data_IF_520380806650
#
_entry.id   IF_520380806650
#
_cell.length_a   1.000
_cell.length_b   1.000
_cell.length_c   1.000
_cell.angle_alpha   90.00
_cell.angle_beta   90.00
_cell.angle_gamma   90.00
#
_symmetry.space_group_name_H-M   'P 1'
#
loop_
_entity.id
_entity.type
_entity.pdbx_description
1 polymer ?
#
# COMPACT_ATOMS: atom_id res chain seq x y z
N UNK A 1 -4.95 9.05 -23.41
CA UNK A 1 -5.67 7.68 -23.98
C UNK A 1 -4.97 7.12 -25.05
N UNK A 2 -4.54 8.25 -25.73
CA UNK A 2 -3.72 7.35 -27.14
C UNK A 2 -2.32 6.99 -26.52
N UNK A 3 -1.74 8.24 -25.61
CA UNK A 3 -0.58 7.50 -24.53
C UNK A 3 -0.33 6.30 -24.05
N UNK A 4 -1.26 5.93 -23.35
CA UNK A 4 -1.86 4.87 -22.66
C UNK A 4 -2.09 3.82 -24.03
N UNK A 5 -2.59 3.45 -25.10
CA UNK A 5 -3.10 2.73 -26.21
C UNK A 5 -1.89 2.63 -26.79
N UNK A 6 -1.12 3.51 -27.12
CA UNK A 6 0.80 3.41 -27.37
C UNK A 6 1.50 2.47 -26.64
N UNK A 7 1.48 2.84 -25.26
CA UNK A 7 2.27 2.06 -24.06
C UNK A 7 2.10 0.52 -24.20
N UNK A 8 0.16 0.27 -23.87
CA UNK A 8 0.00 -1.09 -24.13
C UNK A 8 0.21 -1.81 -25.98
N UNK A 9 0.61 -1.03 -26.58
CA UNK A 9 0.90 -1.87 -28.38
C UNK A 9 2.47 -2.10 -27.79
N UNK A 10 3.22 -0.96 -27.20
CA UNK A 10 4.74 -1.42 -27.27
C UNK A 10 5.59 -1.80 -26.13
N UNK A 11 5.57 -1.24 -25.38
CA UNK A 11 6.56 -1.47 -24.07
C UNK A 11 5.78 -2.30 -22.84
N UNK A 12 4.28 -2.07 -22.93
CA UNK A 12 3.81 -2.83 -21.82
C UNK A 12 2.73 -3.86 -22.41
N UNK A 13 3.10 -4.20 -23.42
CA UNK A 13 2.49 -5.26 -24.81
C UNK A 13 1.90 -6.59 -24.09
N UNK A 14 3.59 -7.21 -23.37
CA UNK A 14 3.29 -8.61 -22.61
C UNK A 14 2.50 -8.53 -21.46
N UNK A 15 2.97 -7.52 -20.68
CA UNK A 15 2.12 -7.27 -19.31
C UNK A 15 0.32 -7.43 -20.12
N UNK A 16 0.03 -6.53 -20.50
CA UNK A 16 -1.34 -6.28 -21.01
C UNK A 16 -1.60 -7.52 -21.29
N UNK A 17 -1.15 -8.33 -22.48
CA UNK A 17 -1.79 -9.87 -23.05
C UNK A 17 -1.94 -10.88 -21.78
N UNK A 18 -0.18 -10.81 -20.76
CA UNK A 18 -0.77 -11.93 -20.00
C UNK A 18 -1.57 -11.62 -18.82
N UNK A 19 -2.03 -10.26 -18.85
CA UNK A 19 -2.47 -9.85 -17.40
C UNK A 19 -4.42 -10.28 -18.46
N UNK A 20 -4.18 -9.95 -19.34
CA UNK A 20 -5.28 -10.35 -20.12
C UNK A 20 -5.97 -11.90 -20.01
N UNK A 21 -4.85 -12.69 -20.24
CA UNK A 21 -4.66 -14.08 -20.12
C UNK A 21 -5.40 -14.52 -18.69
N UNK A 22 -4.39 -13.80 -17.67
CA UNK A 22 -4.84 -14.30 -16.12
C UNK A 22 -6.54 -13.82 -16.16
N UNK A 23 -6.68 -12.69 -16.50
CA UNK A 23 -7.75 -12.46 -16.20
C UNK A 23 -9.36 -13.08 -16.14
N UNK A 24 -9.07 -14.35 -17.12
CA UNK A 24 -9.77 -15.48 -17.17
C UNK A 24 -9.90 -16.47 -15.84
N UNK A 25 -9.26 -15.79 -15.12
CA UNK A 25 -8.98 -17.27 -14.06
C UNK A 25 -10.46 -16.15 -12.79
N UNK A 26 -10.22 -15.19 -12.62
CA UNK A 26 -10.67 -14.41 -11.49
C UNK A 26 -12.13 -13.15 -11.74
N UNK A 27 -12.30 -12.71 -13.40
CA UNK A 27 -12.94 -12.31 -14.40
C UNK A 27 -14.63 -12.36 -14.22
N UNK A 28 -14.70 -13.86 -14.86
CA UNK A 28 -16.02 -14.09 -14.61
C UNK A 28 -16.76 -14.33 -12.96
N UNK A 29 -15.86 -14.35 -12.35
CA UNK A 29 -16.87 -14.38 -10.84
C UNK A 29 -16.72 -12.95 -10.54
N UNK A 30 -15.68 -12.00 -10.91
CA UNK A 30 -15.68 -10.75 -10.16
C UNK A 30 -16.87 -9.96 -11.08
N UNK A 31 -17.28 -9.94 -12.16
CA UNK A 31 -18.65 -9.69 -12.89
C UNK A 31 -19.57 -10.16 -12.91
N UNK A 32 -19.69 -11.71 -11.90
CA UNK A 32 -21.40 -11.73 -11.38
C UNK A 32 -21.38 -11.01 -10.23
N UNK A 33 -20.43 -11.08 -9.24
CA UNK A 33 -20.12 -9.82 -8.13
C UNK A 33 -20.70 -8.53 -8.22
N UNK A 34 -19.95 -8.09 -9.24
CA UNK A 34 -20.22 -6.44 -9.67
C UNK A 34 -21.79 -6.28 -10.08
N UNK A 35 -22.50 -7.20 -11.05
CA UNK A 35 -23.72 -7.49 -11.29
C UNK A 35 -24.84 -7.41 -9.99
N UNK A 36 -24.34 -8.47 -9.54
CA UNK A 36 -25.37 -8.74 -8.15
C UNK A 36 -25.23 -7.38 -7.31
N UNK A 37 -23.97 -6.09 -7.22
CA UNK A 37 -23.83 -5.25 -6.40
C UNK A 37 -24.25 -3.66 -7.20
N UNK A 38 -25.02 -3.92 -8.60
CA UNK A 38 -25.71 -3.40 -9.56
C UNK A 38 -24.38 -2.00 -9.98
N UNK A 39 -23.29 -2.83 -10.35
CA UNK A 39 -21.91 -1.82 -10.25
C UNK A 39 -21.53 -2.62 -12.15
N UNK A 40 -21.17 -1.63 -12.88
CA UNK A 40 -20.90 -1.69 -14.10
C UNK A 40 -19.76 -2.81 -13.73
N UNK A 41 -19.91 -3.73 -15.10
CA UNK A 41 -19.22 -4.47 -15.94
C UNK A 41 -17.93 -4.64 -15.89
N UNK A 42 -17.47 -3.33 -16.47
CA UNK A 42 -16.35 -3.01 -17.02
C UNK A 42 -14.84 -2.45 -15.71
N UNK A 43 -15.71 -2.09 -14.54
CA UNK A 43 -14.60 -2.11 -13.55
C UNK A 43 -14.30 -3.37 -13.11
N UNK A 44 -14.56 -4.62 -13.32
CA UNK A 44 -14.11 -5.85 -13.19
C UNK A 44 -12.59 -5.79 -13.87
N UNK A 45 -12.25 -5.13 -15.26
CA UNK A 45 -10.66 -4.59 -15.25
C UNK A 45 -10.17 -4.09 -14.68
N UNK A 46 -9.91 -3.85 -13.34
CA UNK A 46 -9.19 -2.50 -12.46
C UNK A 46 -8.66 -3.45 -12.06
N UNK A 47 -8.47 -4.82 -12.04
CA UNK A 47 -7.35 -5.85 -11.42
C UNK A 47 -6.09 -5.33 -12.23
N UNK A 48 -6.55 -5.27 -14.02
CA UNK A 48 -5.58 -5.28 -14.81
C UNK A 48 -4.70 -4.59 -14.78
N UNK A 49 -5.02 -3.09 -14.38
CA UNK A 49 -4.76 -1.60 -14.03
C UNK A 49 -3.71 -1.92 -13.07
N UNK A 50 -4.27 -1.99 -11.65
CA UNK A 50 -3.69 -2.45 -10.89
C UNK A 50 -2.58 -3.27 -10.73
N UNK A 51 -2.46 -4.54 -10.79
CA UNK A 51 -1.92 -5.83 -10.69
C UNK A 51 -1.39 -7.17 -11.79
N UNK A 52 -2.49 -6.26 -13.17
CA UNK A 52 -2.87 -7.73 -13.74
C UNK A 52 -3.30 -8.63 -13.63
N UNK A 53 -4.21 -9.08 -12.68
CA UNK A 53 -4.95 -10.17 -12.12
C UNK A 53 -3.98 -10.96 -11.13
N UNK A 54 -2.69 -10.33 -10.48
CA UNK A 54 -1.62 -10.86 -9.95
C UNK A 54 -2.25 -11.24 -8.22
N UNK A 55 -2.73 -11.88 -7.90
CA UNK A 55 -3.25 -12.01 -6.44
C UNK A 55 -1.87 -11.70 -5.44
N UNK A 56 -0.93 -12.33 -5.94
CA UNK A 56 0.38 -11.75 -4.98
C UNK A 56 0.92 -10.84 -5.27
N UNK A 57 0.34 -9.89 -6.12
CA UNK A 57 1.02 -8.65 -6.45
C UNK A 57 1.42 -7.85 -5.04
N UNK A 58 2.56 -7.06 -4.93
CA UNK A 58 2.96 -6.49 -3.90
C UNK A 58 3.60 -4.67 -4.24
N UNK A 59 2.76 -3.92 -3.83
CA UNK A 59 3.29 -2.70 -4.31
C UNK A 59 4.62 -1.94 -3.57
N UNK A 60 5.46 -1.23 -4.04
CA UNK A 60 6.20 -0.27 -2.96
C UNK A 60 5.87 0.44 -1.71
N UNK A 61 3.66 0.94 -1.94
CA UNK A 61 3.38 0.99 -1.15
C UNK A 61 2.43 -0.14 -0.27
N UNK A 62 3.06 -1.01 -0.01
CA UNK A 62 2.28 -2.13 0.57
C UNK A 62 1.02 -2.51 -0.16
N UNK A 63 0.22 -2.20 -1.20
CA UNK A 63 -0.67 -2.67 -1.90
C UNK A 63 -0.42 -3.85 -2.45
N UNK A 64 -1.63 -4.59 -1.54
CA UNK A 64 -1.93 -5.92 -1.85
C UNK A 64 -2.57 -6.97 -2.79
N UNK A 65 -2.53 -7.96 -3.48
CA UNK A 65 -3.14 -8.38 -3.94
C UNK A 65 -4.21 -7.75 -5.69
N UNK A 66 -5.14 -8.91 -6.17
CA UNK A 66 -5.66 -8.30 -7.74
C UNK A 66 -6.22 -7.15 -7.68
N UNK A 67 -6.86 -6.36 -6.38
CA UNK A 67 -7.42 -5.28 -6.21
C UNK A 67 -6.34 -4.05 -5.57
N UNK A 68 -4.95 -4.46 -5.47
CA UNK A 68 -4.26 -3.78 -5.15
C UNK A 68 -5.02 -2.42 -3.38
N UNK A 69 -5.24 -3.28 -2.42
CA UNK A 69 -5.46 -3.20 -1.08
C UNK A 69 -4.41 -2.55 -0.05
N UNK A 70 -4.11 -1.26 0.00
CA UNK A 70 -3.33 -1.25 1.25
C UNK A 70 -4.12 -1.26 2.43
N UNK A 71 -3.36 -1.82 3.66
CA UNK A 71 -3.71 -2.40 5.01
C UNK A 71 -5.44 -1.78 5.58
N UNK A 72 -4.60 -0.25 5.55
CA UNK A 72 -5.53 0.66 6.31
C UNK A 72 -7.35 0.35 5.73
N UNK A 73 -7.21 0.41 4.20
CA UNK A 73 -8.34 0.37 3.33
C UNK A 73 -9.23 -0.68 3.52
N UNK A 74 -7.96 -2.03 3.12
CA UNK A 74 -8.57 -3.75 3.35
C UNK A 74 -9.14 -3.80 4.52
N UNK A 75 -9.02 -3.45 5.82
CA UNK A 75 -9.77 -2.99 6.95
C UNK A 75 -11.16 -2.41 7.23
N UNK A 76 -10.98 -1.28 6.51
CA UNK A 76 -12.18 -0.81 6.30
C UNK A 76 -13.57 -1.56 5.76
N UNK A 77 -12.85 -2.30 4.86
CA UNK A 77 -14.05 -2.68 4.04
C UNK A 77 -13.70 -4.54 4.58
N UNK A 78 -13.35 -4.86 5.27
CA UNK A 78 -13.59 -6.30 5.94
C UNK A 78 -12.67 -7.20 5.58
N UNK A 79 -11.52 -6.93 4.95
CA UNK A 79 -10.38 -7.78 4.79
C UNK A 79 -9.31 -8.00 5.72
N UNK A 80 -9.28 -9.28 6.31
CA UNK A 80 -8.66 -9.41 7.58
C UNK A 80 -6.74 -9.73 7.22
N UNK A 81 -6.05 -9.35 8.04
CA UNK A 81 -4.92 -9.73 8.37
C UNK A 81 -4.26 -9.93 9.53
N UNK A 82 -4.03 -11.25 9.78
CA UNK A 82 -2.69 -11.94 10.90
C UNK A 82 -1.84 -12.01 10.38
N UNK A 83 -0.75 -13.07 11.16
CA UNK A 83 0.37 -13.80 10.95
C UNK A 83 0.39 -14.97 9.67
N UNK A 84 -1.03 -16.00 9.95
CA UNK A 84 -1.16 -16.40 8.82
C UNK A 84 -1.83 -16.49 7.51
N UNK A 85 -2.58 -15.40 7.68
CA UNK A 85 -3.49 -15.14 6.78
C UNK A 85 -3.18 -13.35 6.15
N UNK A 86 -3.33 -12.95 4.65
CA UNK A 86 -4.10 -11.89 4.37
C UNK A 86 -4.91 -11.87 3.32
N UNK A 87 -6.01 -11.49 3.60
CA UNK A 87 -7.43 -11.31 2.81
C UNK A 87 -7.67 -10.51 1.46
N UNK A 88 -6.59 -9.94 1.60
CA UNK A 88 -6.46 -8.91 0.52
C UNK A 88 -5.66 -9.65 -0.68
N UNK A 89 -5.53 -11.47 -0.49
CA UNK A 89 -4.72 -12.08 -1.37
C UNK A 89 -5.82 -13.20 -2.02
N UNK A 90 -7.20 -13.27 -1.42
CA UNK A 90 -8.19 -14.02 -1.83
C UNK A 90 -8.70 -13.15 -2.72
N UNK A 91 -8.92 -13.43 -3.81
CA UNK A 91 -9.49 -12.88 -5.29
C UNK A 91 -11.20 -12.49 -4.54
N UNK A 92 -11.46 -13.33 -4.07
CA UNK A 92 -13.54 -13.05 -3.67
C UNK A 92 -13.82 -12.16 -2.52
N UNK A 93 -12.59 -12.53 -1.35
CA UNK A 93 -12.77 -11.56 -0.10
C UNK A 93 -12.45 -10.00 -0.93
N UNK A 94 -11.22 -9.98 -1.40
CA UNK A 94 -10.73 -8.86 -1.77
C UNK A 94 -12.08 -7.87 -3.35
N UNK A 95 -12.25 -8.94 -4.11
CA UNK A 95 -13.90 -8.33 -4.82
C UNK A 95 -14.76 -8.15 -3.71
N UNK A 96 -15.19 -8.50 -2.68
CA UNK A 96 -15.98 -7.64 -1.82
C UNK A 96 -15.61 -6.44 -1.27
N UNK A 97 -14.63 -6.45 -0.56
CA UNK A 97 -14.45 -5.05 -0.33
C UNK A 97 -14.45 -3.90 -1.54
N UNK A 98 -13.72 -4.44 -2.65
CA UNK A 98 -13.65 -3.37 -3.91
C UNK A 98 -14.61 -3.00 -4.28
N UNK A 99 -16.05 -3.94 -3.87
CA UNK A 99 -17.67 -3.30 -4.53
C UNK A 99 -18.02 -2.63 -3.47
N UNK A 100 -17.38 -2.81 -1.94
CA UNK A 100 -17.80 -1.73 -0.82
C UNK A 100 -17.53 -0.56 -1.41
N UNK A 101 -15.69 -0.56 -1.53
CA UNK A 101 -15.10 0.99 -1.40
C UNK A 101 -15.83 1.66 -2.97
N UNK A 102 -15.40 0.78 -4.10
CA UNK A 102 -16.11 1.27 -5.40
C UNK A 102 -18.01 2.37 -5.19
N UNK A 103 -18.56 1.61 -4.43
CA UNK A 103 -20.08 2.11 -3.69
C UNK A 103 -19.55 3.41 -2.90
N UNK A 104 -18.59 3.24 -2.00
CA UNK A 104 -18.42 4.33 -0.88
C UNK A 104 -17.70 5.82 -1.78
N UNK A 105 -16.73 5.51 -2.72
CA UNK A 105 -16.33 6.29 -3.53
C UNK A 105 -17.58 7.19 -4.47
N UNK A 106 -18.28 6.36 -5.23
CA UNK A 106 -19.27 6.29 -5.89
C UNK A 106 -21.00 7.35 -5.01
N UNK A 107 -20.93 6.92 -4.27
CA UNK A 107 -22.02 7.97 -3.36
C UNK A 107 -21.18 9.26 -2.84
N UNK A 108 -20.04 9.19 -2.61
CA UNK A 108 -19.31 10.57 -2.67
C UNK A 108 -18.83 11.20 -3.80
N UNK A 109 -18.51 10.79 -5.16
CA UNK A 109 -18.19 11.53 -6.45
C UNK A 109 -19.29 11.75 -7.43
N UNK A 110 -20.07 10.79 -7.39
CA UNK A 110 -21.28 10.04 -8.42
C UNK A 110 -20.51 9.97 -10.13
N UNK A 111 -19.84 10.23 -10.25
CA UNK A 111 -19.08 10.32 -11.11
C UNK A 111 -17.87 9.05 -11.25
N UNK A 112 -17.83 7.81 -12.28
CA UNK A 112 -16.96 6.94 -12.10
C UNK A 112 -15.43 7.11 -12.89
N UNK A 113 -15.43 8.43 -13.37
CA UNK A 113 -14.31 8.82 -13.50
C UNK A 113 -13.36 9.44 -12.11
N UNK A 114 -14.05 10.16 -12.11
CA UNK A 114 -13.57 10.94 -10.23
C UNK A 114 -13.70 9.49 -9.37
N UNK A 115 -14.58 8.39 -9.58
CA UNK A 115 -14.53 7.47 -8.34
C UNK A 115 -12.69 6.73 -9.14
N UNK A 116 -12.72 6.33 -10.19
CA UNK A 116 -11.15 5.78 -10.20
C UNK A 116 -10.04 6.64 -10.25
N UNK A 117 -10.07 8.08 -10.33
CA UNK A 117 -8.83 8.96 -9.88
C UNK A 117 -8.83 8.42 -8.22
N UNK A 118 -9.87 8.64 -7.55
CA UNK A 118 -9.99 8.55 -5.85
C UNK A 118 -9.97 6.99 -5.58
N UNK A 119 -10.06 6.22 -6.36
CA UNK A 119 -9.58 4.51 -5.76
C UNK A 119 -8.19 4.62 -5.98
N UNK A 120 -7.28 5.08 -7.07
CA UNK A 120 -6.35 5.49 -6.92
C UNK A 120 -5.26 6.06 -5.94
N UNK A 121 -5.50 6.99 -6.12
CA UNK A 121 -4.76 8.34 -4.95
C UNK A 121 -5.37 8.63 -3.72
N UNK A 122 -6.75 7.61 -3.26
CA UNK A 122 -7.37 8.11 -2.02
C UNK A 122 -8.36 9.32 -2.49
N UNK A 123 -9.52 9.05 -1.67
CA UNK A 123 -10.85 9.78 -1.82
C UNK A 123 -10.44 11.47 -0.99
N UNK A 124 -9.82 11.47 0.20
CA UNK A 124 -9.33 12.65 0.79
C UNK A 124 -8.21 13.58 -0.22
N UNK A 125 -7.86 12.90 -0.97
CA UNK A 125 -6.85 14.02 -1.92
C UNK A 125 -7.98 14.42 -3.25
N UNK A 126 -8.92 13.78 -3.80
CA UNK A 126 -9.76 14.01 -4.60
C UNK A 126 -10.38 15.33 -3.96
N UNK A 127 -10.93 14.80 -3.03
CA UNK A 127 -11.50 16.19 -2.04
C UNK A 127 -10.89 17.33 -1.79
N UNK A 128 -9.64 17.05 -1.61
CA UNK A 128 -8.94 18.30 -1.54
C UNK A 128 -8.71 19.58 -2.87
N UNK A 129 -8.45 18.29 -3.79
CA UNK A 129 -8.39 19.29 -5.24
C UNK A 129 -9.46 19.85 -5.38
N UNK A 130 -10.95 19.31 -5.75
CA UNK A 130 -11.90 19.76 -5.61
C UNK A 130 -12.56 21.54 -4.29
N UNK A 131 -11.79 20.90 -3.39
CA UNK A 131 -12.23 22.07 -2.50
C UNK A 131 -11.34 23.07 -2.84
N UNK A 132 -9.89 22.78 -3.25
CA UNK A 132 -9.09 23.95 -4.15
C UNK A 132 -9.38 24.94 -4.95
N UNK A 133 -10.48 24.22 -5.99
CA UNK A 133 -10.96 25.11 -7.09
C UNK A 133 -11.79 25.83 -6.66
N UNK A 134 -12.41 26.44 -5.26
CA UNK A 134 -13.58 27.36 -5.48
C UNK A 134 -14.93 27.46 -6.26
N UNK A 135 -15.20 26.42 -7.16
CA UNK A 135 -15.98 26.90 -8.20
C UNK A 135 -17.41 25.54 -7.62
N UNK A 136 -18.69 26.46 -7.86
CA UNK A 136 -19.89 26.29 -7.96
C UNK A 136 -20.51 24.98 -8.83
N UNK A 137 -19.74 24.25 -9.08
CA UNK A 137 -20.38 23.63 -9.88
C UNK A 137 -19.42 21.99 -9.71
N UNK A 138 -20.05 20.75 -10.07
CA UNK A 138 -19.62 19.18 -9.66
C UNK A 138 -18.72 19.34 -10.63
N UNK A 139 -17.20 19.29 -9.82
CA UNK A 139 -16.46 19.05 -10.82
C UNK A 139 -16.20 17.40 -11.21
N UNK A 140 -16.13 17.82 -13.22
CA UNK A 140 -15.55 15.94 -13.47
C UNK A 140 -14.22 15.90 -13.42
N UNK A 141 -13.69 14.52 -13.54
CA UNK A 141 -12.69 14.08 -13.44
C UNK A 141 -11.88 14.65 -14.23
N UNK A 142 -12.04 15.47 -15.42
CA UNK A 142 -11.17 16.35 -16.82
C UNK A 142 -10.81 17.61 -16.14
N UNK A 143 -11.78 17.99 -15.07
CA UNK A 143 -11.39 19.93 -14.39
C UNK A 143 -10.62 19.21 -13.11
N UNK A 144 -10.32 17.95 -12.70
CA UNK A 144 -8.96 17.66 -11.80
C UNK A 144 -8.25 17.11 -12.45
N UNK A 145 -8.02 16.84 -13.92
CA UNK A 145 -7.06 15.88 -14.55
C UNK A 145 -5.74 16.56 -14.32
N UNK A 146 -5.82 18.31 -14.57
CA UNK A 146 -3.88 18.48 -14.29
C UNK A 146 -3.56 18.72 -12.81
N UNK A 147 -4.68 18.90 -11.94
CA UNK A 147 -4.30 19.38 -10.45
C UNK A 147 -4.03 17.87 -10.02
N UNK A 148 -3.93 16.75 -10.44
CA UNK A 148 -4.22 15.67 -10.11
C UNK A 148 -2.37 15.25 -9.88
N UNK A 149 -1.49 14.08 -9.02
CA UNK A 149 -0.70 13.62 -9.44
C UNK A 149 -0.92 13.17 -10.54
N UNK A 150 0.60 12.92 -11.31
CA UNK A 150 0.52 12.62 -12.89
C UNK A 150 0.45 11.21 -12.83
N UNK A 151 0.91 10.33 -11.90
CA UNK A 151 0.20 8.64 -12.15
C UNK A 151 -0.95 8.44 -11.59
N UNK A 152 -2.00 9.42 -10.91
CA UNK A 152 -3.22 9.50 -10.84
C UNK A 152 -4.31 9.99 -12.15
N UNK A 153 -3.53 10.82 -12.25
CA UNK A 153 -4.12 12.00 -13.92
C UNK A 153 -3.80 10.52 -14.98
N UNK A 154 -2.75 10.09 -15.24
CA UNK A 154 -2.70 9.08 -15.85
C UNK A 154 -3.59 7.73 -15.53
N UNK A 155 -4.07 7.20 -14.45
CA UNK A 155 -4.91 5.98 -14.32
C UNK A 155 -5.69 5.78 -14.68
N UNK A 156 -6.96 6.97 -14.96
CA UNK A 156 -7.96 6.61 -15.58
C UNK A 156 -8.14 6.57 -17.36
N UNK A 157 -7.03 7.50 -17.97
CA UNK A 157 -6.89 7.14 -19.21
C UNK A 157 -6.08 5.64 -19.44
N UNK A 158 -5.97 5.54 -18.44
CA UNK A 158 -5.02 3.89 -18.65
C UNK A 158 -6.25 3.09 -18.76
N UNK A 159 -7.11 3.06 -17.58
CA UNK A 159 -8.17 2.23 -17.70
C UNK A 159 -9.56 2.42 -18.77
N UNK A 160 -9.43 3.32 -19.61
CA UNK A 160 -10.23 3.94 -20.91
C UNK A 160 -9.34 3.21 -21.56
N UNK A 161 -7.96 3.55 -22.04
CA UNK A 161 -7.77 2.32 -22.88
C UNK A 161 -7.60 0.90 -23.01
N UNK A 162 -7.81 0.23 -21.88
CA UNK A 162 -7.72 -1.08 -21.37
C UNK A 162 -9.14 -1.70 -21.83
N UNK A 163 -10.55 -0.46 -21.50
CA UNK A 163 -11.48 -1.13 -22.02
C UNK A 163 -11.54 -0.99 -23.76
N UNK A 164 -11.40 0.40 -24.35
CA UNK A 164 -10.95 0.57 -25.92
C UNK A 164 -10.21 -1.00 -26.17
N UNK A 165 -9.12 -1.15 -26.28
CA UNK A 165 -8.20 -2.51 -25.85
C UNK A 165 -9.51 -3.41 -26.53
N UNK A 166 -9.77 -3.70 -25.48
CA UNK A 166 -10.73 -5.22 -24.83
C UNK A 166 -11.77 -5.23 -25.55
N UNK A 167 -12.51 -4.09 -26.20
CA UNK A 167 -13.48 -4.69 -26.75
C UNK A 167 -12.97 -4.24 -28.54
N UNK A 168 -11.87 -4.39 -29.28
CA UNK A 168 -11.35 -4.18 -30.22
C UNK A 168 -10.24 -4.32 -30.78
N UNK A 169 -9.62 -5.35 -29.86
CA UNK A 169 -8.33 -5.41 -29.99
C UNK A 169 -8.15 -5.73 -31.33
N UNK A 170 -8.34 -6.18 -32.55
CA UNK A 170 -8.16 -6.05 -34.00
C UNK A 170 -7.48 -4.05 -34.00
N UNK A 171 -8.13 -3.59 -33.99
CA UNK A 171 -7.98 -2.15 -34.53
C UNK A 171 -7.05 -1.76 -33.95
N UNK A 172 -6.12 -2.19 -32.36
CA UNK A 172 -5.23 -1.80 -31.59
C UNK A 172 -3.99 -2.89 -32.48
N UNK A 173 -3.78 -3.49 -33.37
CA UNK A 173 -3.02 -4.47 -33.57
C UNK A 173 -2.44 -5.41 -32.72
N UNK A 174 -3.21 -6.04 -31.91
CA UNK A 174 -3.37 -6.88 -30.60
C UNK A 174 -3.75 -8.02 -30.83
N UNK A 175 -3.63 -8.95 -30.95
CA UNK A 175 -4.06 -10.86 -30.59
C UNK A 175 -4.06 -10.91 -29.67
N UNK A 176 -5.37 -11.11 -28.82
CA UNK A 176 -5.19 -11.07 -27.07
C UNK A 176 -5.75 -13.07 -26.96
N UNK A 177 -5.51 -13.52 -28.12
CA UNK A 177 -6.54 -14.95 -27.98
C UNK A 177 -7.69 -15.33 -27.07
N UNK A 178 -7.37 -16.38 -26.45
CA UNK A 178 -8.63 -17.24 -25.38
C UNK A 178 -8.13 -16.15 -24.20
N UNK A 179 -8.70 -15.90 -22.74
CA UNK A 179 -8.30 -15.64 -21.89
C UNK A 179 -8.22 -17.54 -21.10
N UNK A 180 -7.76 -17.36 -20.49
CA UNK A 180 -7.43 -18.79 -19.37
C UNK A 180 -8.91 -19.16 -18.59
N UNK A 181 -8.57 -20.38 -19.08
CA UNK A 181 -10.38 -20.60 -18.72
C UNK A 181 -10.05 -22.11 -17.46
N UNK A 182 -9.42 -21.98 -17.26
CA UNK A 182 -8.74 -23.04 -16.30
C UNK A 182 -9.77 -22.74 -14.73
N UNK A 183 -10.82 -22.68 -14.30
CA UNK A 183 -11.51 -22.40 -13.28
C UNK A 183 -11.28 -23.72 -12.68
N UNK A 184 -11.09 -23.89 -11.38
CA UNK A 184 -10.78 -24.86 -10.36
C UNK A 184 -11.83 -24.55 -9.71
N UNK A 185 -13.21 -25.83 -9.67
CA UNK A 185 -13.91 -25.81 -8.81
C UNK A 185 -13.80 -26.21 -7.37
N UNK A 186 -14.20 -25.87 -6.56
CA UNK A 186 -13.42 -26.00 -4.71
C UNK A 186 -14.83 -26.57 -3.90
N UNK A 187 -14.60 -27.05 -2.78
CA UNK A 187 -15.25 -27.18 -1.82
C UNK A 187 -14.46 -26.67 -0.19
N UNK A 188 -15.05 -26.07 0.52
CA UNK A 188 -14.26 -25.63 1.49
C UNK A 188 -14.37 -26.87 2.68
N UNK A 189 -13.35 -27.56 3.45
CA UNK A 189 -13.23 -28.22 4.18
C UNK A 189 -12.43 -27.58 5.38
N UNK A 190 -13.13 -28.45 6.80
CA UNK A 190 -12.42 -27.43 7.88
C UNK A 190 -10.82 -28.54 8.13
N UNK A 191 -10.12 -27.57 8.52
CA UNK A 191 -9.21 -28.36 8.93
C UNK A 191 -8.56 -27.37 10.29
N UNK A 192 -8.66 -28.03 11.15
CA UNK A 192 -7.65 -27.97 12.66
C UNK A 192 -6.35 -28.17 12.92
N UNK A 193 -5.67 -28.48 12.50
CA UNK A 193 -3.87 -28.70 12.95
C UNK A 193 -3.11 -27.56 11.24
N UNK A 194 -2.40 -27.56 11.77
CA UNK A 194 -1.04 -26.82 11.30
C UNK A 194 -0.67 -27.92 10.08
N UNK A 195 -1.33 -27.65 8.55
CA UNK A 195 -0.41 -28.55 7.97
C UNK A 195 -0.11 -27.50 6.46
N UNK A 196 0.83 -28.38 6.16
CA UNK A 196 2.06 -27.44 4.84
C UNK A 196 0.69 -28.28 3.74
N UNK A 197 0.70 -27.02 2.93
CA UNK A 197 0.25 -27.29 1.31
C UNK A 197 0.74 -28.17 0.62
N UNK A 198 2.23 -28.67 0.47
CA UNK A 198 2.79 -29.66 0.08
C UNK A 198 2.55 -31.17 0.50
N UNK A 199 2.15 -30.86 2.04
CA UNK A 199 1.91 -32.38 2.76
C UNK A 199 0.86 -32.72 2.42
N UNK A 200 -0.15 -31.54 2.21
CA UNK A 200 -1.41 -31.88 1.89
C UNK A 200 -1.76 -32.36 0.42
N UNK A 201 -1.54 -31.52 -0.57
CA UNK A 201 -1.05 -32.34 -1.90
C UNK A 201 -0.56 -33.30 -2.63
N UNK A 202 0.36 -33.82 -1.62
CA UNK A 202 1.20 -35.01 -1.50
C UNK A 202 0.09 -36.38 -1.32
N UNK A 203 -0.81 -35.99 -0.30
CA UNK A 203 -1.81 -37.22 0.33
C UNK A 203 -2.61 -36.88 -0.69
N UNK A 204 -3.27 -35.84 -0.82
CA UNK A 204 -4.51 -35.72 -2.41
C UNK A 204 -4.37 -36.41 -4.05
N UNK A 205 -2.94 -36.47 -4.15
CA UNK A 205 -2.23 -36.85 -4.98
C UNK A 205 -2.67 -35.90 -6.64
N UNK A 206 -2.41 -34.48 -5.65
CA UNK A 206 -3.13 -32.75 -6.46
C UNK A 206 -1.19 -32.21 -6.61
N UNK A 207 -1.60 -31.49 -7.14
CA UNK A 207 -0.29 -30.34 -7.29
C UNK A 207 -0.22 -29.08 -6.09
N UNK A 208 0.92 -28.44 -5.69
CA UNK A 208 1.25 -28.00 -4.28
C UNK A 208 0.21 -26.43 -5.01
N UNK A 209 0.48 -26.21 -6.30
CA UNK A 209 0.03 -24.65 -7.51
C UNK A 209 -1.38 -25.20 -7.09
N UNK A 210 -2.12 -26.22 -7.33
CA UNK A 210 -3.72 -26.13 -7.23
C UNK A 210 -4.05 -25.41 -5.66
N UNK A 211 -3.53 -26.12 -4.94
CA UNK A 211 -3.56 -25.33 -3.63
C UNK A 211 -3.86 -24.17 -2.98
N UNK A 212 -2.24 -24.05 -3.41
CA UNK A 212 -2.05 -22.11 -3.64
C UNK A 212 -3.07 -21.21 -4.56
N UNK A 213 -3.33 -21.65 -5.48
CA UNK A 213 -4.03 -20.70 -6.46
C UNK A 213 -5.41 -20.77 -5.48
N UNK A 214 -6.21 -21.58 -5.09
CA UNK A 214 -7.27 -21.83 -4.27
C UNK A 214 -7.22 -21.28 -2.55
N UNK A 215 -5.91 -20.82 -2.41
CA UNK A 215 -5.82 -20.65 -0.91
C UNK A 215 -4.62 -19.72 -0.97
N UNK A 216 -4.97 -18.18 -2.33
CA UNK A 216 -3.88 -17.57 -1.85
C UNK A 216 -3.27 -16.90 -0.55
N UNK A 217 -4.47 -17.04 0.39
CA UNK A 217 -4.53 -15.84 1.61
C UNK A 217 -3.46 -16.66 2.30
N UNK A 218 -3.06 -17.77 2.38
CA UNK A 218 -2.24 -18.41 3.55
C UNK A 218 -1.01 -17.77 3.14
N UNK A 219 -0.08 -17.34 3.99
CA UNK A 219 0.99 -16.80 3.97
C UNK A 219 2.31 -17.58 4.15
N UNK A 220 2.03 -18.49 4.55
CA UNK A 220 3.23 -19.65 4.75
C UNK A 220 2.30 -20.73 4.00
N UNK A 221 1.90 -20.50 2.98
CA UNK A 221 1.22 -22.00 2.51
C UNK A 221 0.46 -23.02 3.54
N UNK A 222 0.49 -22.77 4.80
CA UNK A 222 -0.02 -23.70 5.63
C UNK A 222 -1.05 -23.22 6.34
N UNK A 223 -2.14 -24.17 6.91
CA UNK A 223 -3.15 -23.93 7.44
C UNK A 223 -2.83 -23.06 8.75
N UNK A 224 -3.82 -22.83 9.16
CA UNK A 224 -3.71 -21.96 10.81
C UNK A 224 -3.66 -22.88 11.70
N UNK A 225 -3.15 -22.39 12.89
CA UNK A 225 -3.11 -23.37 14.63
C UNK A 225 -4.55 -23.22 15.09
N UNK A 226 -5.62 -22.96 13.80
CA UNK A 226 -7.03 -22.80 14.90
C UNK A 226 -7.72 -23.31 13.83
N UNK A 227 -9.05 -23.20 13.87
CA UNK A 227 -10.34 -24.05 12.83
C UNK A 227 -9.82 -23.17 11.49
N UNK A 228 -10.05 -24.04 10.61
CA UNK A 228 -9.79 -22.94 8.91
C UNK A 228 -10.47 -23.56 8.05
N UNK A 229 -11.57 -22.87 7.08
CA UNK A 229 -11.65 -23.86 5.85
C UNK A 229 -11.32 -23.53 4.60
N UNK A 230 -10.41 -24.63 4.54
CA UNK A 230 -8.93 -24.67 3.55
C UNK A 230 -10.22 -24.90 2.08
N UNK A 231 -10.16 -24.58 1.13
CA UNK A 231 -10.24 -24.91 -0.35
C UNK A 231 -9.56 -25.72 -0.68
N UNK A 232 -10.18 -27.01 -0.98
CA UNK A 232 -9.40 -28.00 -1.84
C UNK A 232 -10.33 -28.10 -3.62
N UNK A 233 -9.77 -28.74 -4.08
CA UNK A 233 -10.87 -29.40 -5.34
C UNK A 233 -12.10 -30.06 -5.33
N UNK A 234 -13.05 -30.41 -6.12
CA UNK A 234 -14.42 -30.30 -5.19
C UNK A 234 -13.71 -32.20 -5.67
N UNK A 235 -13.30 -32.77 -6.29
CA UNK A 235 -13.05 -33.69 -6.79
C UNK A 235 -11.94 -34.73 -5.29
N UNK A 236 -11.74 -34.28 -4.48
CA UNK A 236 -10.52 -34.13 -3.56
C UNK A 236 -11.18 -33.83 -2.14
N UNK A 237 -12.30 -33.85 -1.79
CA UNK A 237 -12.98 -32.85 -0.88
C UNK A 237 -12.95 -34.35 0.06
N UNK A 238 -13.79 -34.95 -0.40
CA UNK A 238 -14.00 -36.46 0.53
C UNK A 238 -12.79 -37.26 0.62
N UNK A 239 -11.74 -37.10 -0.25
CA UNK A 239 -10.04 -37.89 0.15
C UNK A 239 -9.90 -37.11 1.69
N UNK A 240 -9.43 -35.55 1.23
CA UNK A 240 -9.01 -34.92 2.09
C UNK A 240 -9.93 -35.34 4.13
N UNK A 241 -10.83 -35.68 4.21
CA UNK A 241 -11.50 -35.82 5.38
C UNK A 241 -11.05 -37.16 5.55
N UNK A 242 -10.55 -37.86 4.91
CA UNK A 242 -10.48 -39.44 4.63
C UNK A 242 -8.66 -39.32 5.39
N UNK A 243 -7.91 -38.75 5.26
CA UNK A 243 -6.59 -38.20 4.86
C UNK A 243 -5.52 -37.39 5.97
N UNK A 244 -7.03 -36.63 6.02
CA UNK A 244 -6.83 -35.32 7.06
C UNK A 244 -5.99 -35.37 8.63
N UNK A 245 -6.58 -36.50 9.28
CA UNK A 245 -5.81 -37.00 10.29
C UNK A 245 -4.65 -38.18 10.53
N UNK A 246 -3.92 -38.34 9.08
CA UNK A 246 -2.95 -39.37 8.70
C UNK A 246 -1.93 -38.29 8.39
N UNK A 247 -2.21 -37.05 7.94
CA UNK A 247 -1.30 -36.10 7.78
C UNK A 247 -0.72 -34.82 9.27
N UNK A 248 0.91 -35.59 9.41
CA UNK A 248 1.88 -34.79 9.98
C UNK A 248 1.67 -33.37 10.59
N UNK A 249 1.39 -33.49 11.67
CA UNK A 249 1.03 -31.60 11.93
C UNK A 249 2.54 -30.91 11.81
N UNK A 250 2.53 -29.80 10.71
CA UNK A 250 3.55 -28.71 10.64
C UNK A 250 4.17 -27.99 11.88
N UNK A 251 5.15 -27.75 12.38
CA UNK A 251 5.43 -26.91 13.28
C UNK A 251 5.43 -25.34 12.56
N UNK A 252 5.08 -23.85 12.84
CA UNK A 252 4.63 -23.20 12.79
C UNK A 252 5.94 -22.22 12.65
N UNK A 253 6.36 -22.28 10.88
CA UNK A 253 7.59 -21.53 11.01
C UNK A 253 8.08 -20.25 12.00
N UNK A 254 8.92 -21.22 13.02
CA UNK A 254 10.07 -19.57 13.68
C UNK A 254 9.90 -18.51 13.04
N UNK A 255 9.35 -17.58 13.12
CA UNK A 255 10.32 -16.57 12.66
C UNK A 255 11.27 -16.42 13.46
N UNK A 256 12.20 -16.34 12.99
CA UNK A 256 13.93 -15.68 12.58
C UNK A 256 13.35 -14.37 13.88
N UNK A 257 12.91 -14.27 14.74
CA UNK A 257 12.97 -13.26 15.69
C UNK A 257 14.79 -13.47 15.76
N UNK A 258 15.65 -12.66 15.33
CA UNK A 258 17.06 -12.54 15.74
C UNK A 258 16.75 -13.00 17.24
N UNK A 259 17.41 -13.89 18.04
CA UNK A 259 17.00 -14.34 19.32
C UNK A 259 17.71 -13.44 19.72
N UNK A 260 17.21 -13.00 21.12
CA UNK A 260 17.93 -11.63 21.87
C UNK A 260 18.73 -12.67 22.36
N UNK A 261 20.21 -13.11 22.11
CA UNK A 261 21.07 -13.67 22.49
C UNK A 261 22.24 -13.16 22.56
N UNK A 262 22.94 -12.63 23.54
CA UNK A 262 23.91 -12.36 23.90
C UNK A 262 25.08 -10.89 23.47
N UNK A 263 25.23 -9.64 23.77
CA UNK A 263 25.95 -8.83 23.82
C UNK A 263 25.30 -7.51 22.56
N UNK A 264 24.01 -7.09 23.37
CA UNK A 264 23.57 -5.85 22.83
C UNK A 264 24.16 -5.04 23.82
N UNK A 265 25.43 -4.08 23.27
CA UNK A 265 25.60 -3.00 24.25
C UNK A 265 24.50 -2.03 24.28
N UNK A 266 24.46 -1.11 25.38
CA UNK A 266 23.53 -0.27 25.04
C UNK A 266 24.41 1.02 24.17
N UNK A 267 23.62 1.88 23.70
CA UNK A 267 24.63 2.96 23.00
C UNK A 267 23.45 4.18 23.46
N UNK A 268 24.05 4.93 24.19
CA UNK A 268 22.97 6.21 24.61
C UNK A 268 23.68 7.51 23.47
N UNK A 269 22.03 7.63 23.23
CA UNK A 269 21.86 8.61 22.07
C UNK A 269 22.53 9.99 22.49
N UNK A 270 23.75 10.86 21.83
CA UNK A 270 24.57 11.83 21.46
C UNK A 270 23.71 13.07 20.96
N UNK A 271 23.47 14.41 21.54
CA UNK A 271 23.17 15.41 21.00
C UNK A 271 23.94 15.17 19.20
N UNK A 272 23.47 15.64 18.55
CA UNK A 272 23.62 15.21 16.84
C UNK A 272 23.30 14.12 16.73
N UNK A 273 22.80 12.98 16.96
CA UNK A 273 22.82 11.88 16.62
C UNK A 273 21.20 11.41 16.20
N UNK A 274 21.21 10.57 15.04
CA UNK A 274 20.26 10.03 14.26
C UNK A 274 20.06 8.58 14.30
N UNK A 275 19.15 8.07 13.67
CA UNK A 275 19.25 6.20 13.71
C UNK A 275 19.99 5.82 12.65
N UNK A 276 20.40 6.57 11.28
CA UNK A 276 20.60 6.38 10.45
C UNK A 276 22.56 6.81 10.72
N UNK A 277 23.05 7.58 11.29
CA UNK A 277 23.93 7.93 11.86
C UNK A 277 24.51 7.02 13.04
N UNK A 278 23.83 6.21 13.76
CA UNK A 278 23.83 5.17 14.84
C UNK A 278 24.30 4.00 14.23
N UNK A 279 22.99 4.08 13.41
CA UNK A 279 23.32 2.43 13.02
C UNK A 279 24.78 2.10 12.12
N UNK A 280 24.79 3.52 11.08
CA UNK A 280 26.37 3.51 10.40
C UNK A 280 27.64 3.22 11.38
N UNK A 281 27.60 3.52 12.50
CA UNK A 281 28.68 3.72 13.33
C UNK A 281 28.57 2.38 13.79
N UNK A 282 27.47 1.65 14.12
CA UNK A 282 27.54 -0.30 14.46
C UNK A 282 27.53 -0.97 13.17
N UNK A 283 27.82 -0.45 11.55
CA UNK A 283 27.77 -0.94 10.77
C UNK A 283 26.59 -1.41 10.44
N UNK A 284 25.53 -1.35 10.99
CA UNK A 284 24.01 -2.13 10.46
C UNK A 284 23.10 -0.57 9.65
N UNK A 285 22.46 -1.70 8.68
CA UNK A 285 21.46 -0.88 7.98
C UNK A 285 20.14 -0.26 9.40
N UNK A 286 19.85 1.47 8.90
CA UNK A 286 19.46 2.01 9.85
C UNK A 286 17.66 1.32 10.01
N UNK A 287 17.22 0.37 9.59
CA UNK A 287 16.31 -0.59 9.47
C UNK A 287 16.50 -1.86 10.66
N UNK A 288 17.54 -2.34 10.00
CA UNK A 288 18.52 -3.32 11.44
C UNK A 288 18.35 -2.56 12.88
N UNK A 289 19.17 -0.88 12.84
CA UNK A 289 18.90 -0.54 14.34
C UNK A 289 17.46 -0.54 14.52
N UNK A 290 16.51 -0.37 13.83
CA UNK A 290 15.14 0.07 14.54
C UNK A 290 14.48 -0.88 14.36
N UNK A 291 14.89 -2.09 13.67
CA UNK A 291 13.90 -3.08 13.88
C UNK A 291 14.57 -4.28 15.38
N UNK A 292 16.26 -4.09 15.67
CA UNK A 292 16.50 -4.20 17.44
C UNK A 292 15.91 -3.70 18.05
N UNK A 293 15.44 -2.15 18.23
CA UNK A 293 15.25 -1.12 19.13
C UNK A 293 13.80 -0.95 18.96
N UNK A 294 12.51 -2.29 18.09
CA UNK A 294 11.44 -2.01 18.37
C UNK A 294 10.46 -0.70 17.48
N UNK A 295 11.60 -0.11 16.97
CA UNK A 295 11.21 1.59 16.65
C UNK A 295 10.31 1.09 14.91
N UNK A 296 9.35 2.09 15.30
CA UNK A 296 8.28 2.01 13.74
C UNK A 296 9.67 2.98 12.81
N UNK A 297 9.45 2.56 11.75
CA UNK A 297 10.06 3.43 10.58
C UNK A 297 9.54 4.98 10.55
N UNK A 298 10.54 6.14 10.79
CA UNK A 298 10.41 7.49 10.89
C UNK A 298 9.90 8.00 12.28
N UNK A 299 9.91 6.75 13.55
CA UNK A 299 9.74 7.24 15.22
C UNK A 299 11.27 7.75 14.95
N UNK A 300 11.07 9.19 15.47
CA UNK A 300 12.16 9.83 16.18
C UNK A 300 12.63 9.65 17.90
N UNK A 301 14.23 9.67 17.46
CA UNK A 301 14.96 9.19 18.75
C UNK A 301 15.54 10.50 19.49
N UNK A 302 15.69 10.32 20.75
CA UNK A 302 15.90 11.28 21.68
C UNK A 302 17.41 11.27 22.40
N UNK A 303 17.88 12.89 22.84
CA UNK A 303 19.16 12.74 23.73
C UNK A 303 19.12 11.94 24.85
N UNK A 304 19.98 11.20 24.93
CA UNK A 304 19.84 10.63 26.35
C UNK A 304 18.75 8.78 26.10
N UNK A 305 18.91 8.76 24.85
CA UNK A 305 17.50 7.80 24.80
C UNK A 305 18.91 6.35 24.59
N UNK A 306 18.58 5.03 25.61
CA UNK A 306 19.31 4.24 25.02
C UNK A 306 18.83 3.03 23.78
N UNK A 307 19.92 3.12 23.08
CA UNK A 307 19.31 2.17 22.10
C UNK A 307 20.26 0.50 22.01
N UNK A 308 19.70 -0.28 21.62
CA UNK A 308 20.08 -1.97 21.76
C UNK A 308 21.18 -1.64 20.15
N UNK A 309 21.99 -2.14 20.37
CA UNK A 309 23.41 -2.25 19.19
C UNK A 309 24.35 -3.08 19.02
N UNK A 310 24.67 -4.00 18.10
CA UNK A 310 25.22 -5.27 17.94
C UNK A 310 26.82 -5.13 18.57
N UNK A 311 27.11 -5.51 19.24
CA UNK A 311 28.77 -5.93 19.86
C UNK A 311 29.48 -5.78 18.75
N UNK A 312 30.90 -4.90 19.04
CA UNK A 312 31.88 -5.17 18.38
C UNK A 312 32.56 -6.27 17.55
N UNK A 313 31.88 -6.68 16.16
CA UNK A 313 32.72 -8.01 16.11
C UNK A 313 31.78 -8.81 15.56
N UNK A 314 30.50 -8.88 15.24
CA UNK A 314 28.97 -9.62 14.63
C UNK A 314 29.60 -8.60 13.12
N UNK A 315 29.95 -9.28 12.16
CA UNK A 315 29.57 -9.02 10.45
C UNK A 315 28.43 -9.58 10.14
N UNK A 316 27.73 -9.19 9.85
CA UNK A 316 26.00 -9.40 9.65
C UNK A 316 26.42 -10.58 7.85
N UNK A 317 26.95 -11.67 7.98
CA UNK A 317 26.77 -12.70 7.44
C UNK A 317 25.62 -13.03 6.54
N UNK A 318 25.31 -12.01 5.01
CA UNK A 318 24.30 -12.07 4.26
C UNK A 318 23.88 -13.81 4.24
N UNK A 319 22.40 -14.21 4.67
CA UNK A 319 22.44 -15.37 4.19
C UNK A 319 21.96 -15.13 2.57
N UNK A 320 22.43 -16.98 2.11
CA UNK A 320 22.90 -17.48 0.82
C UNK A 320 21.40 -16.97 -0.33
N UNK A 321 21.36 -15.96 -1.13
CA UNK A 321 20.83 -16.26 -2.37
C UNK A 321 21.77 -16.38 -3.44
N UNK A 322 21.15 -17.41 -3.86
CA UNK A 322 22.68 -18.22 -5.49
C UNK A 322 22.33 -16.96 -6.43
N UNK A 323 23.57 -17.42 -7.06
CA UNK A 323 24.59 -16.66 -7.55
C UNK A 323 23.48 -15.09 -8.67
N UNK A 324 23.52 -14.44 -8.23
CA UNK A 324 23.66 -13.04 -8.79
C UNK A 324 24.99 -12.62 -9.40
N UNK A 325 25.28 -13.38 -10.80
CA UNK A 325 26.41 -12.87 -11.49
C UNK A 325 27.03 -11.47 -10.78
N UNK A 326 28.04 -11.41 -10.62
CA UNK A 326 29.19 -10.12 -11.03
C UNK A 326 29.25 -10.02 -12.11
N UNK A 327 28.48 -8.66 -12.40
CA UNK A 327 29.09 -8.17 -13.46
C UNK A 327 29.72 -6.76 -12.78
N UNK A 328 31.19 -6.87 -12.67
CA UNK A 328 32.24 -5.78 -12.35
C UNK A 328 31.70 -4.73 -13.26
N UNK A 329 31.08 -3.67 -12.59
CA UNK A 329 30.51 -2.28 -12.54
C UNK A 329 32.32 -1.50 -12.64
N UNK A 330 32.78 -1.57 -13.72
CA UNK A 330 33.62 -0.60 -13.19
C UNK A 330 33.29 0.84 -13.15
N UNK A 331 33.98 1.45 -12.44
CA UNK A 331 33.40 2.61 -11.61
C UNK A 331 33.79 3.78 -12.48
N UNK A 332 33.03 4.09 -13.91
CA UNK A 332 33.15 5.51 -14.78
C UNK A 332 32.71 6.65 -13.80
N UNK A 333 34.03 7.80 -13.37
CA UNK A 333 33.68 8.95 -12.91
C UNK A 333 33.08 9.56 -13.84
N UNK A 334 31.76 10.44 -13.98
CA UNK A 334 30.92 11.54 -14.90
C UNK A 334 31.44 12.46 -13.95
N UNK A 335 31.42 13.67 -14.95
CA UNK A 335 31.83 15.00 -14.36
C UNK A 335 30.08 15.51 -14.95
N UNK A 336 29.57 16.19 -13.60
CA UNK A 336 27.91 16.36 -13.56
C UNK A 336 27.73 18.17 -13.34
N UNK A 337 26.88 18.50 -14.13
CA UNK A 337 26.96 20.11 -14.00
C UNK A 337 25.50 20.21 -13.09
N UNK A 338 25.49 20.72 -12.04
CA UNK A 338 24.37 20.94 -10.70
C UNK A 338 23.48 22.26 -11.52
N UNK A 339 22.47 21.40 -11.80
CA UNK A 339 21.48 22.15 -12.63
C UNK A 339 20.25 23.07 -11.18
N UNK A 340 19.29 23.58 -11.31
CA UNK A 340 18.41 24.29 -10.63
C UNK A 340 17.53 23.85 -10.31
N UNK A 341 17.77 23.39 -8.88
CA UNK A 341 16.79 22.45 -8.05
C UNK A 341 17.56 21.40 -7.81
N UNK A 342 18.51 20.83 -7.99
CA UNK A 342 19.30 19.86 -8.02
C UNK A 342 20.03 20.03 -6.24
N UNK A 343 19.97 18.72 -5.31
CA UNK A 343 20.57 18.81 -4.17
C UNK A 343 21.28 17.50 -4.44
N UNK A 344 22.28 17.21 -3.48
CA UNK A 344 23.22 15.79 -3.46
C UNK A 344 22.35 14.65 -3.45
N UNK A 345 21.37 15.14 -2.89
CA UNK A 345 20.30 13.66 -2.30
C UNK A 345 19.30 13.53 -3.68
N UNK A 346 19.20 14.27 -4.68
CA UNK A 346 18.50 13.82 -5.97
C UNK A 346 19.74 13.82 -6.55
N UNK A 347 20.90 14.16 -6.81
CA UNK A 347 21.95 13.57 -7.78
C UNK A 347 22.20 12.08 -7.40
N UNK A 348 22.40 12.08 -5.75
CA UNK A 348 22.63 10.40 -5.31
C UNK A 348 21.66 9.24 -6.28
N UNK A 349 20.63 9.86 -5.92
CA UNK A 349 19.75 8.83 -6.50
C UNK A 349 19.56 9.06 -7.95
N UNK A 350 19.83 9.73 -8.66
CA UNK A 350 19.73 9.29 -10.27
C UNK A 350 21.25 8.34 -10.74
N UNK A 351 22.46 8.89 -9.98
CA UNK A 351 23.92 8.12 -9.87
C UNK A 351 23.65 6.66 -9.80
N UNK A 352 22.85 6.56 -8.74
CA UNK A 352 22.72 5.24 -7.87
C UNK A 352 24.20 5.43 -6.70
N UNK A 353 24.60 6.51 -6.44
CA UNK A 353 25.72 6.97 -5.81
C UNK A 353 24.99 7.25 -4.11
N UNK A 354 25.81 6.74 -3.33
CA UNK A 354 25.40 7.23 -1.94
C UNK A 354 25.74 9.01 -2.10
N UNK A 355 25.29 9.81 -1.14
CA UNK A 355 25.72 11.03 -0.93
C UNK A 355 27.11 11.37 -0.11
N UNK A 356 27.47 10.28 0.67
CA UNK A 356 28.99 10.08 0.99
C UNK A 356 30.08 9.76 -0.23
N UNK A 357 29.57 8.93 -0.88
CA UNK A 357 30.62 8.69 -1.98
C UNK A 357 30.89 9.65 -3.13
N UNK A 358 29.55 10.51 -3.12
CA UNK A 358 29.32 12.25 -4.07
C UNK A 358 30.01 13.25 -2.99
N UNK A 359 30.47 13.14 -2.18
CA UNK A 359 30.85 14.07 -1.21
C UNK A 359 32.49 13.81 -0.56
N UNK A 360 32.99 12.44 -0.97
CA UNK A 360 34.56 12.03 -0.65
C UNK A 360 34.88 12.06 -2.15
N UNK A 361 34.29 11.79 -3.50
CA UNK A 361 34.71 12.16 -4.83
C UNK A 361 34.73 14.11 -5.32
N UNK A 362 34.52 14.76 -4.56
CA UNK A 362 34.37 15.82 -4.59
C UNK A 362 35.17 16.86 -3.51
N UNK A 363 35.82 16.00 -2.38
CA UNK A 363 36.06 16.79 -1.35
C UNK A 363 34.76 17.81 -0.24
N UNK A 364 33.77 17.38 -0.59
CA UNK A 364 32.92 18.13 0.00
C UNK A 364 32.74 18.46 1.32
N UNK A 365 32.64 19.20 2.43
CA UNK A 365 32.97 19.31 3.63
C UNK A 365 31.16 18.82 4.22
N UNK A 366 30.38 19.71 3.36
CA UNK A 366 28.67 19.94 3.64
C UNK A 366 27.70 19.64 2.79
N UNK A 367 26.52 20.10 2.48
CA UNK A 367 25.68 19.16 1.47
C UNK A 367 25.60 20.52 0.72
N UNK A 368 25.82 21.39 0.27
CA UNK A 368 25.68 22.57 -0.69
C UNK A 368 26.10 22.63 -1.67
N UNK A 369 25.45 22.58 -2.41
CA UNK A 369 26.15 22.53 -4.12
C UNK A 369 25.59 23.87 -4.90
N UNK A 370 26.12 24.32 -5.88
CA UNK A 370 26.03 25.75 -6.33
C UNK A 370 25.34 25.26 -7.91
N UNK A 371 24.20 26.06 -8.13
CA UNK A 371 23.42 25.98 -9.75
C UNK A 371 25.13 26.50 -10.41
N UNK A 372 25.35 25.26 -11.49
CA UNK A 372 26.56 25.58 -12.75
C UNK A 372 27.50 24.82 -11.98
N UNK A 373 27.95 24.43 -10.71
CA UNK A 373 28.73 23.72 -10.21
C UNK A 373 29.38 22.28 -10.41
N UNK A 374 30.44 21.82 -11.19
CA UNK A 374 30.50 20.54 -11.73
C UNK A 374 31.20 20.12 -10.77
N UNK A 375 30.22 18.29 -10.56
CA UNK A 375 30.97 17.43 -9.32
C UNK A 375 30.83 16.37 -10.02
N UNK A 376 31.82 15.55 -9.60
CA UNK A 376 32.45 14.01 -10.08
C UNK A 376 30.89 12.97 -9.05
N UNK A 377 30.87 12.47 -9.80
CA UNK A 377 29.80 10.67 -9.42
C UNK A 377 29.90 9.94 -9.78
N UNK A 378 29.79 8.79 -9.16
CA UNK A 378 30.34 7.31 -9.64
C UNK A 378 28.80 6.70 -10.55
N UNK A 379 29.44 6.71 -11.67
CA UNK A 379 27.97 5.69 -11.98
C UNK A 379 27.21 6.62 -13.04
N UNK A 380 26.42 5.90 -14.02
CA UNK A 380 25.63 6.49 -15.29
C UNK A 380 24.70 7.80 -14.63
N UNK A 381 24.29 8.89 -15.20
CA UNK A 381 23.15 9.36 -14.72
C UNK A 381 22.17 9.88 -15.63
N UNK A 382 21.30 8.97 -15.57
CA UNK A 382 20.20 9.27 -16.63
C UNK A 382 19.79 10.31 -16.31
N UNK A 383 19.46 11.55 -17.61
CA UNK A 383 19.33 12.46 -18.04
C UNK A 383 17.69 12.73 -17.92
N UNK A 384 17.07 13.02 -16.26
CA UNK A 384 15.77 13.82 -16.63
C UNK A 384 15.76 14.62 -15.93
N UNK A 385 14.93 15.64 -16.43
CA UNK A 385 14.74 17.30 -16.14
C UNK A 385 13.20 17.51 -15.31
N UNK A 386 13.15 17.75 -14.15
CA UNK A 386 12.63 18.51 -13.55
C UNK A 386 11.45 17.59 -12.56
N UNK A 387 11.30 18.02 -11.37
CA UNK A 387 11.65 18.96 -10.60
C UNK A 387 10.85 19.17 -9.21
N UNK A 388 10.89 19.43 -7.65
CA UNK A 388 9.92 20.06 -6.94
C UNK A 388 10.14 18.94 -5.74
N UNK A 389 10.88 19.30 -4.35
CA UNK A 389 10.94 18.54 -3.62
C UNK A 389 9.77 19.52 -2.14
N UNK A 390 9.29 19.19 -1.62
CA UNK A 390 8.56 19.50 -0.37
C UNK A 390 8.84 20.11 0.55
N UNK A 391 8.40 21.36 1.53
CA UNK A 391 8.61 21.96 2.37
C UNK A 391 8.36 20.86 4.08
N UNK A 392 9.45 21.95 5.03
CA UNK A 392 8.97 21.11 6.16
C UNK A 392 8.65 21.99 7.31
N UNK A 393 7.84 21.72 8.04
CA UNK A 393 7.18 22.28 9.51
C UNK A 393 7.12 23.59 9.85
N UNK A 394 5.70 23.74 10.88
CA UNK A 394 5.32 24.29 12.00
C UNK A 394 4.70 23.66 13.04
N UNK A 395 5.08 23.95 14.45
CA UNK A 395 4.83 23.18 15.54
C UNK A 395 3.47 23.83 15.81
N UNK A 396 3.31 23.16 17.10
CA UNK A 396 2.52 23.41 18.51
C UNK A 396 1.28 22.96 18.74
N UNK A 397 0.44 22.60 20.03
CA UNK A 397 -0.29 22.49 20.43
C UNK A 397 -0.37 21.06 21.70
N UNK A 398 -0.50 21.39 22.68
CA UNK A 398 -0.88 20.35 23.40
C UNK A 398 -2.27 19.32 24.02
N UNK A 399 -2.25 18.43 24.18
CA UNK A 399 -3.43 17.71 24.62
C UNK A 399 -4.09 18.31 25.70
N UNK A 400 -5.73 18.43 25.58
CA UNK A 400 -6.02 18.55 26.58
C UNK A 400 -7.37 17.84 26.43
N UNK A 401 -7.30 16.50 27.54
CA UNK A 401 -8.97 16.23 27.50
C UNK A 401 -10.32 16.47 28.91
N UNK A 402 -11.11 16.79 28.64
CA UNK A 402 -11.75 16.96 29.83
C UNK A 402 -13.08 16.10 30.04
N UNK A 403 -14.19 15.82 31.05
CA UNK A 403 -14.58 15.17 31.58
C UNK A 403 -15.42 14.17 31.48
N UNK A 404 -15.70 13.06 32.41
CA UNK A 404 -17.01 12.13 31.89
C UNK A 404 -18.32 13.53 32.74
N UNK A 405 -19.31 13.05 32.40
CA UNK A 405 -20.84 13.74 31.98
C UNK A 405 -21.15 13.79 33.81
N UNK A 406 -22.00 14.62 33.81
CA UNK A 406 -22.49 15.61 34.95
C UNK A 406 -23.97 15.26 34.50
N UNK A 407 -25.23 14.44 35.09
CA UNK A 407 -26.80 14.76 35.13
C UNK A 407 -26.88 16.30 35.79
N UNK A 408 -27.96 16.69 35.60
CA UNK A 408 -28.98 17.72 35.80
C UNK A 408 -30.25 17.49 36.15
N UNK A 409 -31.67 17.71 36.93
CA UNK A 409 -32.89 17.73 37.01
C UNK A 409 -33.12 18.42 35.83
N UNK A 410 -34.28 18.20 35.11
CA UNK A 410 -34.88 18.65 34.34
C UNK A 410 -34.70 17.48 32.78
N UNK A 411 -35.81 16.64 32.46
CA UNK A 411 -35.62 15.44 31.68
C UNK A 411 -35.44 16.09 30.15
N UNK A 412 -34.47 16.90 29.85
CA UNK A 412 -34.00 16.46 28.19
C UNK A 412 -32.47 16.47 28.18
N UNK A 413 -32.22 15.29 27.23
CA UNK A 413 -30.89 14.31 26.81
C UNK A 413 -30.13 15.94 26.51
N UNK A 414 -29.60 16.48 27.08
CA UNK A 414 -28.18 17.35 26.51
C UNK A 414 -27.00 16.57 25.99
N UNK A 415 -27.30 16.47 24.60
CA UNK A 415 -26.28 16.21 23.61
C UNK A 415 -24.87 16.35 24.07
N UNK A 416 -23.43 15.45 24.07
CA UNK A 416 -22.31 15.87 24.59
C UNK A 416 -21.94 17.20 23.98
N UNK A 417 -21.15 18.68 24.30
CA UNK A 417 -21.24 19.40 24.00
C UNK A 417 -19.54 19.47 23.70
N UNK A 418 -18.84 19.97 22.28
CA UNK A 418 -17.14 19.88 22.16
C UNK A 418 -17.25 21.23 21.59
N UNK A 419 -15.90 22.12 22.16
CA UNK A 419 -15.86 23.43 21.69
C UNK A 419 -14.25 23.42 20.81
N UNK A 420 -14.78 24.09 19.74
CA UNK A 420 -13.73 23.45 18.33
C UNK A 420 -12.13 24.03 18.69
N UNK A 421 -11.47 23.50 18.57
CA UNK A 421 -10.06 24.21 18.59
C UNK A 421 -9.61 24.31 17.36
N UNK A 422 -8.33 25.40 17.35
CA UNK A 422 -7.65 26.21 16.67
C UNK A 422 -6.51 25.20 15.75
N UNK A 423 -7.66 24.50 14.22
CA UNK A 423 -6.97 23.49 13.58
C UNK A 423 -7.95 22.18 13.76
N UNK A 424 -9.14 22.20 14.12
CA UNK A 424 -10.00 21.16 14.22
C UNK A 424 -10.71 20.97 12.97
N UNK A 425 -10.82 20.13 12.08
CA UNK A 425 -12.41 19.98 11.28
C UNK A 425 -13.65 19.04 12.08
N UNK A 426 -14.88 19.38 11.45
CA UNK A 426 -15.64 18.24 11.81
C UNK A 426 -15.50 17.05 11.73
N UNK A 427 -14.76 16.18 10.71
CA UNK A 427 -14.82 14.89 10.27
C UNK A 427 -13.75 14.49 11.34
N UNK A 428 -12.06 15.80 11.83
CA UNK A 428 -11.64 14.84 12.56
C UNK A 428 -12.58 14.96 14.37
N UNK A 429 -13.06 15.81 14.58
CA UNK A 429 -13.90 16.13 15.80
C UNK A 429 -14.97 14.51 15.93
N UNK A 430 -15.29 14.45 14.47
CA UNK A 430 -16.40 13.35 14.56
C UNK A 430 -15.46 11.80 14.81
N UNK A 431 -14.52 12.07 14.30
CA UNK A 431 -13.82 10.24 14.57
C UNK A 431 -13.26 10.50 16.07
N UNK A 432 -12.94 11.57 16.30
CA UNK A 432 -12.06 11.83 18.05
C UNK A 432 -13.26 11.15 19.06
N UNK A 433 -14.95 11.50 18.46
CA UNK A 433 -16.16 11.16 19.57
C UNK A 433 -16.63 9.86 18.78
N UNK A 434 -16.11 9.46 18.24
CA UNK A 434 -16.75 7.98 17.65
C UNK A 434 -18.03 8.14 17.24
N UNK A 435 -18.53 9.23 16.18
CA UNK A 435 -19.91 9.27 15.61
C UNK A 435 -19.55 9.70 14.15
N UNK A 436 -20.64 10.16 13.49
CA UNK A 436 -20.30 10.49 11.58
C UNK A 436 -19.86 11.71 11.71
N UNK A 437 -19.38 12.58 10.38
CA UNK A 437 -19.60 13.75 10.16
C UNK A 437 -21.30 14.09 10.22
N UNK A 438 -21.88 13.14 9.20
CA UNK A 438 -23.47 13.97 8.87
C UNK A 438 -24.22 13.93 10.72
N UNK A 439 -23.94 12.96 11.53
CA UNK A 439 -24.85 13.44 12.20
C UNK A 439 -24.22 14.45 13.22
N UNK A 440 -23.09 14.71 13.17
CA UNK A 440 -22.83 15.97 13.57
C UNK A 440 -23.39 17.47 12.89
N UNK A 441 -23.19 17.17 11.71
CA UNK A 441 -24.20 18.01 10.80
C UNK A 441 -25.49 18.24 11.47
N UNK A 442 -26.01 17.30 11.29
CA UNK A 442 -27.41 17.77 11.50
C UNK A 442 -27.84 17.42 12.95
N UNK A 443 -27.09 17.30 14.08
CA UNK A 443 -27.31 17.69 15.34
C UNK A 443 -27.28 18.80 15.69
N UNK A 444 -26.33 19.77 14.49
CA UNK A 444 -25.79 21.46 14.87
C UNK A 444 -26.60 22.12 14.14
N UNK A 445 -27.31 21.01 13.22
CA UNK A 445 -28.47 22.50 11.68
C UNK A 445 -26.74 22.80 10.95
N UNK A 446 -26.03 22.11 10.27
CA UNK A 446 -25.16 22.58 9.85
C UNK A 446 -24.57 22.24 8.79
N UNK A 447 -24.72 22.86 7.51
CA UNK A 447 -24.48 22.40 6.47
C UNK A 447 -22.98 22.08 5.97
N UNK A 448 -22.47 21.54 4.67
CA UNK A 448 -21.02 20.95 4.75
C UNK A 448 -20.08 22.41 4.24
N UNK A 449 -20.70 23.35 3.51
CA UNK A 449 -20.67 24.76 3.30
C UNK A 449 -19.98 25.56 4.60
N UNK A 450 -20.66 25.63 5.69
CA UNK A 450 -20.76 26.02 6.88
C UNK A 450 -19.31 26.29 7.45
N UNK A 451 -18.42 27.27 7.61
CA UNK A 451 -17.66 27.43 8.04
C UNK A 451 -17.55 27.45 10.13
N UNK A 452 -16.86 26.64 10.08
CA UNK A 452 -16.42 26.17 11.56
C UNK A 452 -15.33 26.90 12.18
N UNK A 453 -15.75 27.82 13.47
CA UNK A 453 -14.38 28.49 14.32
C UNK A 453 -14.11 27.93 15.35
N UNK A 454 -13.08 28.54 15.51
CA UNK A 454 -12.20 28.38 16.74
C UNK A 454 -12.91 29.00 18.05
N UNK A 455 -13.21 28.39 18.81
CA UNK A 455 -14.48 28.66 20.17
C UNK A 455 -15.50 28.75 20.02
N UNK A 456 -16.26 27.94 18.84
CA UNK A 456 -17.54 27.48 18.63
C UNK A 456 -17.58 26.25 19.46
N UNK A 457 -19.55 25.89 19.71
CA UNK A 457 -19.79 25.21 20.57
C UNK A 457 -20.52 24.14 19.58
N UNK A 458 -20.19 23.01 19.37
CA UNK A 458 -21.15 22.28 18.73
C UNK A 458 -21.47 20.59 19.55
N UNK A 459 -22.76 20.59 19.45
CA UNK A 459 -23.13 19.27 19.80
C UNK A 459 -22.35 17.88 19.00
N UNK A 460 -21.78 16.92 19.56
CA UNK A 460 -21.29 15.74 18.95
C UNK A 460 -22.00 14.33 19.44
N UNK A 461 -22.47 14.44 20.35
CA UNK A 461 -23.80 13.03 20.51
C UNK A 461 -25.11 13.23 20.92
#
# INVERSE_FOLDING_TARGET
>A
MEKEIRSFQSIERDFFISSYHRSGLYRPMIVRELKKAGLPEELSWLPLVESGFKVLALSKARALGPWQFIPSTGYKYGLNRDEWIDERMDPEKSTRGAIGYLKDLHDMFGDWLTVLAAYNCGEGRVLRVIASQHLNYLDRFWDLYHKLPYETARYVPRFLATLHIIRDPGKFGMDLGKPMEKQISYEEVKSRKIMRLRDIASALDISEESLVALNPELRYRMTPDREYSLKVPVATAEKFTRVADSIQAAEKPQQVRLAKKSGSKQHKVKRGESIASIAHHYGISANALMSINGLAVGKRIYVGQRLNVPGRGIRYVKGAAGPSSERDRSEEIIRYKVKKGDTLASIAQRSGATISEIKKLNNLKGDGIRIGQMIKVGGPIGVSDGGGAPPAKRSGGKRSVPPPAGKTADGETVGAVYTIQKGDSLQKIARENNTSLSKILELNKLDMADNIRPGQKIVVK
#
